data_IF_863603820427
#
_entry.id   IF_863603820427
#
_cell.length_a   1.000
_cell.length_b   1.000
_cell.length_c   1.000
_cell.angle_alpha   90.00
_cell.angle_beta   90.00
_cell.angle_gamma   90.00
#
_symmetry.space_group_name_H-M   'P 1'
#
loop_
_entity.id
_entity.type
_entity.pdbx_description
1 polymer ?
#
# COMPACT_ATOMS: atom_id res chain seq x y z
N UNK A 1 -7.27 3.86 -11.29
CA UNK A 1 -5.58 4.60 -10.90
C UNK A 1 -5.44 4.47 -9.63
N UNK A 2 -5.25 3.20 -9.12
CA UNK A 2 -5.21 3.36 -7.35
C UNK A 2 -3.72 2.48 -7.16
N UNK A 3 -2.54 3.05 -7.78
CA UNK A 3 -1.69 2.77 -7.13
C UNK A 3 -1.02 4.05 -5.97
N UNK A 4 -1.77 4.06 -5.08
CA UNK A 4 -0.97 4.69 -4.22
C UNK A 4 0.35 3.75 -3.37
N UNK A 5 1.32 4.61 -3.46
CA UNK A 5 1.74 4.41 -2.41
C UNK A 5 3.51 3.53 -2.63
N UNK A 6 3.95 3.75 -3.57
CA UNK A 6 4.98 2.36 -3.67
C UNK A 6 5.94 3.63 -3.79
N UNK A 7 5.85 5.05 -2.70
CA UNK A 7 7.29 5.99 -3.09
C UNK A 7 7.46 6.59 -1.87
N UNK A 8 7.16 6.01 -0.57
CA UNK A 8 7.43 6.74 0.78
C UNK A 8 8.59 6.06 1.60
N UNK A 9 9.48 6.37 1.98
CA UNK A 9 10.83 5.68 2.72
C UNK A 9 10.07 6.81 4.19
N UNK A 10 9.97 6.30 5.29
CA UNK A 10 9.63 6.22 6.24
C UNK A 10 10.65 7.34 6.37
N UNK A 11 10.39 8.69 7.12
CA UNK A 11 11.17 9.53 7.98
C UNK A 11 10.16 10.17 8.65
N UNK A 12 11.16 10.56 10.00
CA UNK A 12 10.44 11.13 10.92
C UNK A 12 9.74 12.86 10.19
N UNK A 13 8.46 13.29 10.79
CA UNK A 13 7.28 14.24 10.61
C UNK A 13 7.81 15.27 10.37
N UNK A 14 8.89 15.62 10.10
CA UNK A 14 9.13 17.23 9.63
C UNK A 14 10.14 17.01 8.32
N UNK A 15 10.87 15.39 8.02
CA UNK A 15 11.68 14.94 6.91
C UNK A 15 10.91 14.62 5.74
N UNK A 16 9.37 14.10 6.41
CA UNK A 16 8.48 13.50 5.33
C UNK A 16 7.81 15.01 4.05
N UNK A 17 7.50 15.87 4.72
CA UNK A 17 7.77 16.88 3.95
C UNK A 17 8.56 16.69 3.08
N UNK A 18 10.30 17.35 3.46
CA UNK A 18 10.83 17.66 2.57
C UNK A 18 11.55 16.66 1.69
N UNK A 19 11.31 15.05 2.08
CA UNK A 19 11.15 14.27 0.86
C UNK A 19 10.28 14.26 -0.01
N UNK A 20 8.93 14.56 -0.14
CA UNK A 20 7.98 14.99 -0.67
C UNK A 20 7.94 16.08 -1.58
N UNK A 21 8.73 17.35 -0.87
CA UNK A 21 8.85 18.24 -1.76
C UNK A 21 10.01 18.26 -2.63
N UNK A 22 11.01 17.18 -2.47
CA UNK A 22 12.25 16.76 -3.18
C UNK A 22 12.05 15.70 -4.19
N UNK A 23 11.45 14.95 -4.21
CA UNK A 23 10.01 13.83 -5.06
C UNK A 23 9.35 14.39 -6.19
N UNK A 24 8.58 15.60 -5.30
CA UNK A 24 7.58 16.26 -6.68
C UNK A 24 8.95 17.40 -7.64
N UNK A 25 9.73 17.98 -6.70
CA UNK A 25 10.84 19.06 -7.56
C UNK A 25 11.40 17.99 -8.89
N UNK A 26 11.71 16.61 -8.55
CA UNK A 26 12.32 16.04 -9.22
C UNK A 26 11.58 15.34 -10.21
N UNK A 27 10.17 14.86 -10.01
CA UNK A 27 8.93 14.67 -10.91
C UNK A 27 9.09 16.12 -11.96
N UNK A 28 8.55 16.99 -11.42
CA UNK A 28 8.51 18.14 -12.22
C UNK A 28 9.46 18.55 -13.54
N UNK A 29 10.99 18.52 -12.90
CA UNK A 29 12.01 18.85 -13.81
C UNK A 29 11.77 17.50 -14.78
N UNK A 30 11.55 15.90 -14.43
CA UNK A 30 11.78 15.03 -15.02
C UNK A 30 10.21 15.35 -16.13
N UNK A 31 9.42 15.81 -15.84
CA UNK A 31 8.07 16.40 -16.80
C UNK A 31 8.73 17.70 -17.71
N UNK A 32 9.85 17.55 -17.94
CA UNK A 32 10.39 19.46 -18.48
C UNK A 32 9.97 20.78 -17.68
N UNK A 33 8.98 20.56 -16.62
CA UNK A 33 8.93 21.54 -15.92
C UNK A 33 10.28 22.66 -14.75
N UNK A 34 10.12 23.77 -14.39
CA UNK A 34 10.98 24.24 -12.93
C UNK A 34 10.02 24.00 -12.29
N UNK A 35 10.73 23.53 -10.93
CA UNK A 35 10.15 23.15 -9.52
C UNK A 35 10.21 25.17 -8.77
N UNK A 36 9.13 25.33 -8.76
CA UNK A 36 9.13 26.31 -7.45
C UNK A 36 8.48 26.44 -6.46
N UNK A 37 8.49 26.84 -5.44
CA UNK A 37 8.42 26.90 -3.82
C UNK A 37 6.94 27.07 -3.74
N UNK A 38 5.98 27.73 -4.88
CA UNK A 38 4.78 27.93 -4.85
C UNK A 38 3.79 26.83 -5.36
N UNK A 39 5.00 26.26 -6.58
CA UNK A 39 3.73 24.47 -7.48
C UNK A 39 4.35 23.43 -6.35
N UNK A 40 5.56 23.48 -5.67
CA UNK A 40 5.20 22.25 -4.79
C UNK A 40 4.78 22.28 -3.77
N UNK A 41 4.35 23.69 -3.18
CA UNK A 41 3.56 23.81 -1.92
C UNK A 41 2.07 23.47 -2.24
N UNK A 42 1.72 23.96 -3.50
CA UNK A 42 0.25 23.63 -4.22
C UNK A 42 0.15 21.85 -4.37
N UNK A 43 1.34 21.39 -5.06
CA UNK A 43 1.29 19.69 -4.98
C UNK A 43 0.87 19.12 -3.82
N UNK A 44 1.91 19.45 -3.27
CA UNK A 44 2.04 19.10 -1.32
C UNK A 44 0.71 19.06 -0.72
N UNK A 45 -0.08 20.25 -1.28
CA UNK A 45 -1.37 20.56 -0.49
C UNK A 45 -2.34 19.85 -1.16
N UNK A 46 -2.26 19.79 -2.79
CA UNK A 46 -3.10 18.56 -3.21
C UNK A 46 -3.29 17.22 -2.97
N UNK A 47 -1.89 16.80 -1.99
CA UNK A 47 -1.81 15.43 -1.27
C UNK A 47 -2.97 15.16 -0.62
N UNK A 48 -2.47 16.46 0.71
CA UNK A 48 -3.11 16.54 1.67
C UNK A 48 -4.73 16.96 1.92
N UNK A 49 -5.16 17.08 0.59
CA UNK A 49 -6.73 17.26 0.39
C UNK A 49 -7.45 15.98 -0.12
N UNK A 50 -6.82 15.32 -0.87
CA UNK A 50 -7.07 13.98 -1.43
C UNK A 50 -7.71 13.24 -0.06
N UNK A 51 -9.21 12.91 -0.88
CA UNK A 51 -9.93 12.11 0.51
C UNK A 51 -10.09 10.51 -0.24
N UNK A 52 -9.30 9.66 0.67
CA UNK A 52 -9.25 8.28 0.15
C UNK A 52 -11.00 7.56 0.68
N UNK A 53 -10.95 7.05 -0.72
CA UNK A 53 -11.85 5.97 -0.42
C UNK A 53 -11.71 4.88 -1.17
N UNK A 54 -12.11 3.46 -0.03
CA UNK A 54 -12.39 2.59 -0.87
C UNK A 54 -13.07 1.82 -2.48
N UNK A 55 -12.36 1.68 -2.90
CA UNK A 55 -13.25 0.75 -4.42
C UNK A 55 -14.59 -0.11 -3.87
N UNK A 56 -15.78 0.10 -4.42
CA UNK A 56 -17.41 -0.19 -4.18
C UNK A 56 -16.97 -1.85 -4.26
N UNK A 57 -16.31 -2.57 -4.72
CA UNK A 57 -16.52 -4.23 -4.52
C UNK A 57 -15.75 -3.89 -3.11
N UNK A 58 -15.39 -3.42 -2.52
CA UNK A 58 -13.99 -3.78 -1.56
C UNK A 58 -14.89 -4.31 0.08
N UNK A 59 -15.61 -2.99 0.33
CA UNK A 59 -16.24 -3.53 1.38
C UNK A 59 -16.94 -4.95 1.37
N UNK A 60 -17.72 -5.01 0.50
CA UNK A 60 -18.49 -6.55 0.10
C UNK A 60 -17.64 -7.37 0.48
N UNK A 61 -17.20 -7.89 -0.34
CA UNK A 61 -15.40 -8.44 -0.36
C UNK A 61 -14.86 -8.75 0.94
N UNK A 62 -14.30 -7.89 2.00
CA UNK A 62 -14.31 -7.74 3.05
C UNK A 62 -15.15 -8.48 4.26
N UNK A 63 -15.98 -7.68 4.05
CA UNK A 63 -17.62 -8.39 4.64
C UNK A 63 -17.25 -9.65 4.63
N UNK A 64 -17.66 -10.71 2.90
CA UNK A 64 -17.36 -11.84 2.66
C UNK A 64 -16.67 -12.91 3.30
N UNK A 65 -15.33 -12.24 3.63
CA UNK A 65 -13.75 -13.00 3.46
C UNK A 65 -13.99 -13.02 5.59
N UNK A 66 -14.62 -12.19 6.25
CA UNK A 66 -14.40 -11.92 7.68
C UNK A 66 -15.79 -12.86 7.59
N UNK A 67 -16.72 -13.33 7.12
CA UNK A 67 -18.00 -14.10 7.48
C UNK A 67 -17.60 -15.43 7.01
N UNK A 68 -16.50 -15.85 6.17
CA UNK A 68 -15.94 -17.28 5.57
C UNK A 68 -14.73 -17.16 6.92
N UNK A 69 -14.72 -16.53 8.16
CA UNK A 69 -14.10 -16.62 9.39
C UNK A 69 -12.71 -16.34 8.73
N UNK A 70 -11.98 -15.69 7.52
CA UNK A 70 -10.99 -15.03 7.63
C UNK A 70 -10.31 -13.99 8.67
N UNK A 71 -8.97 -14.12 8.94
CA UNK A 71 -8.47 -12.85 9.97
C UNK A 71 -7.61 -12.33 8.40
N UNK A 72 -8.23 -11.04 9.10
CA UNK A 72 -8.10 -9.96 7.97
C UNK A 72 -6.49 -8.95 8.38
N UNK A 73 -5.36 -9.02 7.45
CA UNK A 73 -4.16 -7.54 7.84
C UNK A 73 -3.90 -6.72 6.69
N UNK A 74 -3.43 -5.89 7.12
CA UNK A 74 -2.80 -4.92 6.07
C UNK A 74 -1.16 -5.03 5.75
N UNK A 75 -0.54 -5.10 4.09
CA UNK A 75 0.82 -4.64 4.46
C UNK A 75 0.87 -3.65 3.76
N UNK A 76 1.82 -2.69 3.66
CA UNK A 76 1.73 -1.76 2.85
C UNK A 76 3.11 -0.87 2.76
N UNK A 77 3.59 -0.47 2.12
CA UNK A 77 5.08 0.70 1.53
C UNK A 77 3.93 2.19 1.83
N UNK A 78 3.74 2.49 3.40
CA UNK A 78 2.97 3.57 3.27
C UNK A 78 3.57 4.30 4.48
N UNK A 79 3.48 5.59 4.98
CA UNK A 79 4.04 6.15 6.42
C UNK A 79 3.10 6.34 7.70
N UNK A 80 3.14 7.30 8.40
CA UNK A 80 2.42 7.07 9.43
C UNK A 80 0.80 7.58 9.54
N UNK A 81 0.64 8.38 8.30
CA UNK A 81 -0.78 8.59 7.42
C UNK A 81 -1.72 7.04 7.80
N UNK A 82 -1.33 6.38 7.28
CA UNK A 82 -2.42 4.91 6.97
C UNK A 82 -2.84 4.51 8.04
N UNK A 83 -2.89 4.52 9.20
CA UNK A 83 -4.26 4.19 10.12
C UNK A 83 -5.14 5.19 9.64
N UNK A 84 -5.00 6.61 9.87
CA UNK A 84 -6.16 7.62 9.58
C UNK A 84 -6.77 7.14 8.36
N UNK A 85 -6.15 7.01 6.99
CA UNK A 85 -6.65 7.01 6.13
C UNK A 85 -7.25 5.36 6.18
N UNK A 86 -6.86 4.45 6.39
CA UNK A 86 -8.12 3.62 6.49
C UNK A 86 -9.52 3.74 7.26
N UNK A 87 -8.63 4.49 8.41
CA UNK A 87 -10.41 4.73 9.40
C UNK A 87 -11.16 6.09 8.40
N UNK A 88 -10.78 7.27 7.83
CA UNK A 88 -11.28 7.93 6.88
C UNK A 88 -12.22 7.18 5.43
N UNK A 89 -11.84 6.25 5.20
CA UNK A 89 -12.14 5.47 4.25
C UNK A 89 -13.13 4.24 4.67
N UNK A 90 -13.15 4.36 5.76
CA UNK A 90 -14.41 3.48 6.65
C UNK A 90 -13.63 1.75 6.70
N UNK A 91 -12.64 1.25 6.67
CA UNK A 91 -11.70 0.20 6.45
C UNK A 91 -11.04 -0.13 7.81
N UNK A 92 -10.90 0.58 8.37
CA UNK A 92 -9.99 0.36 9.50
C UNK A 92 -10.32 -0.91 10.31
N UNK A 93 -12.08 -0.74 10.53
CA UNK A 93 -12.49 -1.78 11.41
C UNK A 93 -12.36 -3.34 10.71
N UNK A 94 -12.48 -3.52 9.41
CA UNK A 94 -12.17 -4.75 8.70
C UNK A 94 -10.23 -5.53 9.71
N UNK A 95 -9.89 -4.90 9.61
CA UNK A 95 -8.21 -5.31 9.67
C UNK A 95 -7.78 -5.76 11.37
N UNK A 96 -7.38 -6.82 11.56
CA UNK A 96 -6.98 -6.84 13.04
C UNK A 96 -5.42 -7.18 13.01
N UNK A 97 -5.00 -6.45 11.94
CA UNK A 97 -2.96 -5.93 12.10
C UNK A 97 -3.23 -5.04 10.81
N UNK A 98 -2.48 -3.86 11.32
CA UNK A 98 -2.11 -3.05 9.86
C UNK A 98 -0.62 -3.30 9.73
N UNK A 99 0.55 -3.38 8.99
CA UNK A 99 1.92 -3.38 9.20
C UNK A 99 2.10 -2.43 7.92
N UNK A 100 3.00 -1.37 8.20
CA UNK A 100 3.13 -0.39 7.11
C UNK A 100 4.69 -0.01 6.89
N UNK A 101 5.61 -0.06 5.76
CA UNK A 101 6.80 0.38 6.02
C UNK A 101 7.41 1.38 6.81
N UNK A 102 7.05 2.18 7.33
CA UNK A 102 7.47 2.94 8.19
C UNK A 102 7.44 2.99 9.57
N UNK A 103 6.37 1.83 10.24
CA UNK A 103 7.01 1.36 11.66
C UNK A 103 7.85 -0.39 11.64
N UNK A 104 7.34 -0.87 10.31
CA UNK A 104 8.24 -1.94 9.77
C UNK A 104 9.66 -1.71 9.82
N UNK A 105 10.55 -0.87 9.86
CA UNK A 105 11.39 0.07 8.98
C UNK A 105 12.01 -1.02 7.70
N UNK A 106 11.00 -1.24 6.88
CA UNK A 106 11.63 -2.11 5.80
C UNK A 106 10.03 -1.92 4.43
N UNK A 107 10.61 -1.85 3.24
CA UNK A 107 9.57 -1.87 2.29
C UNK A 107 9.04 -3.33 1.47
N UNK A 108 7.73 -3.78 1.33
CA UNK A 108 8.45 -4.51 0.32
C UNK A 108 8.88 -4.08 -1.31
N UNK A 109 9.23 -5.01 -1.65
CA UNK A 109 9.44 -6.75 -1.75
C UNK A 109 10.59 -7.27 -0.28
N UNK A 110 10.94 -6.50 0.41
CA UNK A 110 11.73 -6.76 1.47
C UNK A 110 11.31 -7.92 2.59
N UNK A 111 11.68 -8.94 2.74
CA UNK A 111 10.96 -9.98 3.33
C UNK A 111 10.60 -9.60 4.75
N UNK A 112 11.42 -8.70 5.18
CA UNK A 112 11.24 -7.66 7.18
C UNK A 112 9.80 -7.42 7.19
N UNK A 113 9.43 -7.12 6.17
CA UNK A 113 8.05 -6.44 6.73
C UNK A 113 6.82 -7.51 6.07
N UNK A 114 6.54 -8.67 5.47
CA UNK A 114 6.19 -9.60 5.61
C UNK A 114 6.22 -10.54 6.50
N UNK A 115 7.22 -11.15 6.82
CA UNK A 115 7.82 -12.05 7.98
C UNK A 115 7.03 -11.16 9.52
N UNK A 116 7.35 -9.60 9.41
CA UNK A 116 6.48 -8.74 10.75
C UNK A 116 5.18 -8.95 11.01
N UNK A 117 4.67 -8.95 10.04
CA UNK A 117 3.33 -8.83 9.59
C UNK A 117 2.64 -10.55 9.98
N UNK A 118 3.21 -10.91 9.50
CA UNK A 118 2.65 -12.42 9.52
C UNK A 118 2.94 -13.18 11.40
N UNK A 119 4.10 -12.81 11.59
CA UNK A 119 4.49 -12.79 13.08
C UNK A 119 2.87 -12.10 14.07
N UNK A 120 3.12 -10.76 13.61
CA UNK A 120 1.43 -10.01 14.32
C UNK A 120 0.05 -10.55 13.98
N UNK A 121 0.24 -11.39 13.16
CA UNK A 121 -1.49 -11.87 12.42
C UNK A 121 -1.47 -13.13 13.74
N UNK A 122 0.04 -13.76 14.01
CA UNK A 122 0.29 -15.50 13.99
C UNK A 122 0.02 -16.66 13.14
N UNK A 123 0.39 -15.90 12.17
CA UNK A 123 -0.42 -16.68 10.69
C UNK A 123 0.74 -17.36 10.18
N UNK A 124 0.06 -18.72 9.45
CA UNK A 124 0.93 -19.82 8.64
C UNK A 124 0.87 -19.13 7.16
N UNK A 125 2.26 -18.78 7.10
CA UNK A 125 2.57 -18.38 5.77
C UNK A 125 1.83 -19.70 4.37
N UNK A 126 1.97 -20.93 4.42
CA UNK A 126 1.14 -21.69 3.53
C UNK A 126 -0.29 -21.70 3.51
N UNK A 127 -0.85 -20.84 4.61
CA UNK A 127 -2.32 -21.23 4.80
C UNK A 127 -2.64 -19.53 4.60
N UNK A 128 -2.08 -18.44 4.34
CA UNK A 128 -2.02 -17.24 4.42
C UNK A 128 -1.39 -16.74 2.75
N UNK A 129 -2.63 -15.58 2.25
CA UNK A 129 -2.56 -15.56 0.80
C UNK A 129 -2.55 -13.36 1.05
N UNK A 130 -1.75 -12.94 -0.01
CA UNK A 130 -1.55 -11.73 0.07
C UNK A 130 -2.24 -11.12 -1.12
N UNK A 131 -2.68 -10.19 -0.92
CA UNK A 131 -3.58 -9.47 -2.54
C UNK A 131 -2.22 -8.05 -2.45
N UNK A 132 -1.99 -7.91 -4.07
CA UNK A 132 -1.78 -6.84 -4.18
C UNK A 132 -1.43 -6.08 -5.61
N UNK A 133 -1.64 -5.28 -5.69
CA UNK A 133 -1.48 -4.22 -6.97
C UNK A 133 0.09 -4.21 -7.98
N UNK A 134 0.98 -4.24 -7.14
CA UNK A 134 2.60 -4.59 -7.31
C UNK A 134 3.05 -6.09 -7.82
N UNK A 135 3.55 -6.25 -9.13
CA UNK A 135 4.01 -7.65 -9.28
C UNK A 135 5.19 -7.77 -8.48
N UNK A 136 6.27 -6.85 -8.73
CA UNK A 136 7.59 -6.87 -7.95
C UNK A 136 7.05 -6.95 -6.68
N UNK A 137 6.29 -6.00 -5.90
CA UNK A 137 6.43 -5.76 -4.72
C UNK A 137 5.87 -6.39 -3.54
N UNK A 138 4.43 -6.85 -4.33
CA UNK A 138 3.08 -7.87 -3.76
C UNK A 138 3.50 -9.03 -4.01
N UNK A 139 3.08 -9.39 -5.31
CA UNK A 139 3.40 -10.51 -5.88
C UNK A 139 4.55 -11.34 -5.50
N UNK A 140 5.74 -11.06 -5.95
CA UNK A 140 7.13 -11.60 -5.83
C UNK A 140 7.52 -11.50 -4.82
N UNK A 141 7.13 -10.08 -3.62
CA UNK A 141 7.95 -10.21 -2.83
C UNK A 141 7.44 -11.43 -1.08
N UNK A 142 5.79 -11.35 -1.48
CA UNK A 142 4.81 -12.86 -0.38
C UNK A 142 5.13 -13.75 -1.02
N UNK A 143 5.66 -14.65 -2.50
CA UNK A 143 6.27 -15.54 -2.67
C UNK A 143 7.39 -15.90 -2.07
N UNK A 144 8.42 -15.24 -2.16
CA UNK A 144 9.78 -14.75 -1.64
C UNK A 144 9.40 -15.64 -0.11
N UNK A 145 9.02 -15.46 0.64
CA UNK A 145 8.41 -16.00 2.45
C UNK A 145 7.35 -16.25 2.36
N UNK A 146 6.86 -17.65 1.42
CA UNK A 146 6.03 -18.62 1.47
C UNK A 146 4.58 -18.10 1.21
N UNK A 147 4.01 -16.76 1.34
CA UNK A 147 2.94 -16.71 1.15
C UNK A 147 2.22 -17.13 -0.29
N UNK A 148 1.10 -17.78 0.14
CA UNK A 148 0.54 -17.59 -1.55
C UNK A 148 -0.18 -16.25 -1.76
N UNK A 149 -0.30 -16.09 -3.44
CA UNK A 149 -0.01 -14.55 -3.90
C UNK A 149 -1.21 -14.47 -4.93
N UNK A 150 -2.00 -13.22 -5.16
CA UNK A 150 -2.82 -12.99 -6.05
C UNK A 150 -2.53 -11.40 -6.22
N UNK A 151 -2.47 -11.02 -7.89
CA UNK A 151 -2.23 -9.87 -8.22
C UNK A 151 -3.32 -9.08 -8.47
N UNK A 152 -3.65 -8.34 -8.63
CA UNK A 152 -4.77 -7.03 -8.54
C UNK A 152 -4.60 -6.71 -9.55
N UNK A 153 -5.02 -6.51 -10.62
CA UNK A 153 -5.08 -5.68 -11.89
C UNK A 153 -6.73 -5.32 -12.30
N UNK A 154 -6.84 -4.48 -11.66
CA UNK A 154 -8.21 -3.44 -12.22
C UNK A 154 -8.18 -3.32 -13.58
N UNK A 155 -7.12 -2.70 -14.09
CA UNK A 155 -7.23 -2.43 -15.68
C UNK A 155 -5.75 -2.89 -16.60
N UNK A 156 -5.80 -3.15 -18.24
CA UNK A 156 -5.00 -3.37 -17.89
C UNK A 156 -4.42 -5.24 -18.14
N UNK A 157 -2.96 -5.10 -18.58
CA UNK A 157 -2.87 -7.01 -18.57
C UNK A 157 -2.02 -6.89 -17.31
N UNK A 158 -1.32 -8.22 -17.07
CA UNK A 158 -0.55 -8.23 -16.49
C UNK A 158 1.03 -7.97 -16.37
N UNK A 159 2.10 -7.74 -16.18
CA UNK A 159 3.51 -7.84 -16.25
C UNK A 159 4.11 -8.89 -16.69
N UNK A 160 3.78 -10.02 -16.24
CA UNK A 160 4.00 -11.75 -16.21
C UNK A 160 3.07 -12.76 -15.67
N UNK A 161 2.66 -13.90 -16.40
CA UNK A 161 1.89 -14.81 -16.35
C UNK A 161 2.13 -15.11 -14.72
N UNK A 162 0.93 -14.74 -13.93
CA UNK A 162 0.54 -14.86 -12.73
C UNK A 162 -1.46 -15.44 -12.13
N UNK A 163 -1.14 -15.67 -10.91
CA UNK A 163 -2.43 -15.50 -10.57
C UNK A 163 -3.06 -14.22 -10.76
N UNK A 164 -4.28 -13.75 -11.39
CA UNK A 164 -4.59 -12.47 -11.38
C UNK A 164 -6.04 -12.30 -10.98
N UNK A 165 -6.41 -11.68 -9.96
CA UNK A 165 -7.74 -11.33 -9.67
C UNK A 165 -8.27 -9.43 -10.34
N UNK A 166 -9.39 -9.69 -10.33
CA UNK A 166 -9.73 -8.26 -11.73
C UNK A 166 -10.60 -7.14 -10.22
N UNK A 167 -11.21 -7.63 -9.43
CA UNK A 167 -12.13 -7.39 -8.25
C UNK A 167 -11.45 -7.83 -7.51
N UNK A 168 -11.74 -7.37 -5.69
CA UNK A 168 -11.51 -8.57 -4.65
C UNK A 168 -13.00 -9.08 -4.32
#
# INVERSE_FOLDING_TARGET
>A
RGGIVNLIRPVARDRSREYFRSFNARMVEHLGGAPDDALLDEIGGTFERIAWRAYPDVPAALDALRDAGYHLGVISNADHALPAMLAESGLAGYFETVTYSFEAGAEKPDPRIFNRAIAAAGAVPERSVHVGDSFAQDYVGARAVGLHALLLVREGEPPAPCPVIRAL
#
